data_IF_354804233889
#
_entry.id   IF_354804233889
#
_cell.length_a   1.000
_cell.length_b   1.000
_cell.length_c   1.000
_cell.angle_alpha   90.00
_cell.angle_beta   90.00
_cell.angle_gamma   90.00
#
_symmetry.space_group_name_H-M   'P 1'
#
loop_
_entity.id
_entity.type
_entity.pdbx_description
1 polymer ?
#
# COMPACT_ATOMS: atom_id res chain seq x y z
N UNK A 1 44.70 0.31 0.14
CA UNK A 1 43.87 -1.26 0.75
C UNK A 1 42.33 -0.29 1.38
N UNK A 2 41.01 0.30 0.54
CA UNK A 2 40.24 0.26 0.66
C UNK A 2 39.11 -0.88 1.16
N UNK A 3 39.11 -1.02 2.39
CA UNK A 3 38.28 -1.68 3.47
C UNK A 3 36.78 -1.42 3.13
N UNK A 4 36.03 -0.06 2.42
CA UNK A 4 35.01 0.49 2.05
C UNK A 4 33.90 -0.74 2.20
N UNK A 5 33.92 -1.67 1.47
CA UNK A 5 33.31 -3.12 0.77
C UNK A 5 32.78 -3.59 2.05
N UNK A 6 33.95 -3.66 3.01
CA UNK A 6 34.36 -4.63 4.31
C UNK A 6 33.26 -3.87 5.38
N UNK A 7 33.02 -2.39 4.88
CA UNK A 7 32.46 -1.50 6.14
C UNK A 7 30.92 -1.60 5.76
N UNK A 8 30.80 -1.29 4.31
CA UNK A 8 29.27 -1.63 4.20
C UNK A 8 28.69 -3.15 4.59
N UNK A 9 29.39 -3.92 4.22
CA UNK A 9 29.28 -5.57 4.83
C UNK A 9 28.85 -5.83 5.98
N UNK A 10 29.44 -5.12 7.11
CA UNK A 10 29.55 -5.41 8.57
C UNK A 10 27.85 -4.01 8.83
N UNK A 11 28.38 -3.05 8.02
CA UNK A 11 27.36 -2.12 8.72
C UNK A 11 25.66 -2.77 8.10
N UNK A 12 25.42 -3.24 7.08
CA UNK A 12 24.09 -3.67 6.47
C UNK A 12 23.80 -5.22 6.90
N UNK A 13 24.96 -5.87 7.48
CA UNK A 13 24.69 -7.33 8.66
C UNK A 13 24.23 -7.36 9.81
N UNK A 14 24.73 -6.10 10.13
CA UNK A 14 24.40 -5.85 11.90
C UNK A 14 23.26 -4.93 12.02
N UNK A 15 22.68 -3.98 11.05
CA UNK A 15 22.14 -3.06 10.91
C UNK A 15 20.76 -3.00 9.80
N UNK A 16 20.80 -3.82 8.59
CA UNK A 16 19.78 -4.16 7.66
C UNK A 16 18.97 -5.33 8.42
N UNK A 17 17.97 -5.19 8.33
CA UNK A 17 17.06 -5.88 8.42
C UNK A 17 17.10 -7.55 8.41
N UNK A 18 16.67 -8.06 9.30
CA UNK A 18 17.41 -9.60 9.37
C UNK A 18 17.04 -10.12 8.12
N UNK A 19 15.79 -10.25 7.49
CA UNK A 19 15.07 -10.71 6.94
C UNK A 19 14.25 -9.57 5.71
N UNK A 20 15.37 -8.95 5.18
CA UNK A 20 13.74 -7.69 4.15
C UNK A 20 12.57 -8.19 3.52
N UNK A 21 12.66 -9.38 2.99
CA UNK A 21 11.48 -10.07 2.13
C UNK A 21 10.27 -10.64 3.60
N UNK A 22 10.66 -11.25 4.66
CA UNK A 22 9.83 -11.56 5.96
C UNK A 22 9.42 -9.78 6.52
N UNK A 23 10.26 -9.18 6.45
CA UNK A 23 10.14 -7.69 6.99
C UNK A 23 9.05 -6.92 5.95
N UNK A 24 9.16 -6.98 5.08
CA UNK A 24 8.10 -6.35 3.49
C UNK A 24 6.66 -7.22 4.04
N UNK A 25 6.60 -8.54 4.35
CA UNK A 25 5.61 -9.11 4.62
C UNK A 25 5.06 -8.43 5.69
N UNK A 26 5.38 -8.51 6.93
CA UNK A 26 4.72 -8.21 7.77
C UNK A 26 4.23 -6.45 7.89
N UNK A 27 5.01 -5.69 7.09
CA UNK A 27 5.02 -4.45 6.90
C UNK A 27 3.80 -4.90 5.98
N UNK A 28 3.42 -5.14 5.05
CA UNK A 28 1.90 -5.16 4.17
C UNK A 28 0.79 -5.56 4.70
N UNK A 29 1.11 -6.54 6.03
CA UNK A 29 0.16 -7.21 6.92
C UNK A 29 -0.40 -5.90 7.56
N UNK A 30 0.37 -5.50 7.88
CA UNK A 30 0.20 -4.20 8.99
C UNK A 30 -0.19 -2.42 8.43
N UNK A 31 -0.31 -2.75 7.12
CA UNK A 31 -0.31 -1.54 6.12
C UNK A 31 -1.50 -1.11 6.01
N UNK A 32 -2.05 0.37 7.05
CA UNK A 32 -3.22 0.44 6.75
C UNK A 32 -2.96 2.21 6.13
N UNK A 33 -4.30 2.39 5.51
CA UNK A 33 -4.48 3.67 4.81
C UNK A 33 -5.00 4.43 5.82
N UNK A 34 -4.83 5.64 6.36
CA UNK A 34 -5.65 6.68 7.25
C UNK A 34 -6.38 7.30 6.65
N UNK A 35 -7.66 7.79 6.92
CA UNK A 35 -8.74 8.01 6.52
C UNK A 35 -8.32 9.36 6.04
N UNK A 36 -7.75 10.32 6.55
CA UNK A 36 -7.29 11.95 6.14
C UNK A 36 -5.94 11.56 4.64
N UNK A 37 -5.35 10.17 4.24
CA UNK A 37 -4.66 9.80 3.36
C UNK A 37 -5.38 10.07 2.18
N UNK A 38 -4.27 10.55 1.18
CA UNK A 38 -4.29 10.15 -0.51
C UNK A 38 -4.10 8.55 -0.39
N UNK A 39 -5.67 7.74 -1.37
CA UNK A 39 -5.00 6.11 -1.57
C UNK A 39 -3.36 6.38 -2.75
N UNK A 40 -2.86 7.35 -3.19
CA UNK A 40 -1.78 7.32 -4.06
C UNK A 40 -0.96 6.87 -3.40
N UNK A 41 -0.30 7.55 -2.16
CA UNK A 41 0.38 7.18 -1.29
C UNK A 41 0.57 5.41 -0.83
N UNK A 42 -0.64 5.45 -0.10
CA UNK A 42 -0.62 4.20 0.33
C UNK A 42 -0.52 3.04 -0.81
N UNK A 43 -1.15 3.06 -2.30
CA UNK A 43 -0.59 2.61 -3.43
C UNK A 43 0.87 2.44 -3.94
N UNK A 44 1.08 3.80 -3.37
CA UNK A 44 2.96 3.20 -3.58
C UNK A 44 3.81 2.31 -2.70
N UNK A 45 3.37 2.72 -1.87
CA UNK A 45 3.63 1.99 -0.42
C UNK A 45 3.57 0.42 -0.51
N UNK A 46 2.62 0.27 -0.53
CA UNK A 46 1.99 -1.29 -1.36
C UNK A 46 2.40 -1.91 -2.54
N UNK A 47 2.78 -0.93 -3.70
CA UNK A 47 3.44 -1.69 -4.72
C UNK A 47 5.14 -1.71 -4.20
N UNK A 48 5.66 -1.08 -3.87
CA UNK A 48 6.99 -1.08 -3.14
C UNK A 48 7.31 -2.64 -2.36
N UNK A 49 6.14 -2.69 -1.42
CA UNK A 49 6.19 -3.73 -0.33
C UNK A 49 6.15 -4.89 -1.33
N UNK A 50 5.07 -4.98 -2.30
CA UNK A 50 4.86 -6.21 -3.02
C UNK A 50 5.57 -6.49 -4.16
N UNK A 51 6.31 -5.92 -4.50
CA UNK A 51 7.59 -6.08 -5.17
C UNK A 51 8.79 -6.60 -4.98
N UNK A 52 8.95 -6.63 -3.47
CA UNK A 52 10.28 -7.07 -2.74
C UNK A 52 10.17 -9.14 -2.71
N UNK A 53 9.05 -9.28 -3.07
CA UNK A 53 8.75 -11.08 -2.58
C UNK A 53 8.30 -11.35 -4.40
N UNK A 54 9.12 -12.10 -5.07
CA UNK A 54 8.46 -13.06 -6.17
C UNK A 54 7.50 -14.31 -5.62
N UNK A 55 6.60 -14.19 -6.39
CA UNK A 55 5.17 -15.25 -6.58
C UNK A 55 4.11 -14.70 -5.65
N UNK A 56 4.17 -13.70 -4.80
CA UNK A 56 2.87 -13.60 -4.10
C UNK A 56 1.18 -14.24 -4.87
N UNK A 57 0.74 -14.45 -4.23
CA UNK A 57 -0.71 -15.68 -4.65
C UNK A 57 -1.79 -14.06 -4.60
N UNK A 58 -2.19 -14.15 -5.53
CA UNK A 58 -3.43 -12.93 -6.42
C UNK A 58 -3.99 -12.54 -5.39
N UNK A 59 -4.90 -13.88 -4.65
CA UNK A 59 -5.96 -13.66 -3.50
C UNK A 59 -5.76 -13.08 -2.67
N UNK A 60 -3.79 -13.34 -2.05
CA UNK A 60 -3.66 -12.58 -0.89
C UNK A 60 -3.15 -11.50 -1.25
N UNK A 61 -2.77 -11.21 -2.38
CA UNK A 61 -2.98 -9.27 -2.41
C UNK A 61 -3.72 -8.54 -2.38
N UNK A 62 -5.11 -9.25 -3.16
CA UNK A 62 -6.14 -8.55 -3.10
C UNK A 62 -6.57 -8.61 -1.65
N UNK A 63 -6.61 -9.46 -0.68
CA UNK A 63 -6.91 -9.68 0.78
C UNK A 63 -6.19 -8.31 1.88
N UNK A 64 -5.16 -8.33 1.17
CA UNK A 64 -4.27 -7.55 1.82
C UNK A 64 -4.39 -6.29 1.67
N UNK A 65 -4.43 -6.00 0.62
CA UNK A 65 -5.06 -4.75 0.14
C UNK A 65 -5.91 -4.05 0.19
N UNK A 66 -7.52 -5.04 0.21
CA UNK A 66 -8.54 -4.50 1.07
C UNK A 66 -8.80 -4.64 2.33
N UNK A 67 -7.78 -5.48 2.99
CA UNK A 67 -8.19 -5.10 4.52
C UNK A 67 -7.53 -3.51 4.83
N UNK A 68 -6.13 -3.39 4.29
CA UNK A 68 -5.64 -2.05 4.64
C UNK A 68 -6.58 -0.51 4.22
N UNK A 69 -7.46 -0.72 3.58
CA UNK A 69 -7.97 0.97 3.08
C UNK A 69 -8.81 0.95 4.21
N UNK A 70 -9.64 2.11 4.24
CA UNK A 70 -10.25 2.81 5.19
C UNK A 70 -11.85 2.15 4.85
N UNK A 71 -12.63 2.42 6.23
CA UNK A 71 -13.76 1.89 5.89
C UNK A 71 -14.95 2.57 5.42
N UNK A 72 -14.50 3.85 4.97
CA UNK A 72 -15.54 4.89 4.01
C UNK A 72 -15.16 4.04 2.85
N UNK A 73 -13.88 3.63 1.82
CA UNK A 73 -13.89 3.13 0.95
C UNK A 73 -14.48 1.60 0.86
N UNK A 74 -14.25 0.97 1.66
CA UNK A 74 -14.76 -0.12 1.66
C UNK A 74 -16.24 -0.31 2.18
N UNK A 75 -16.85 0.52 2.50
CA UNK A 75 -18.21 0.32 2.62
C UNK A 75 -18.70 0.95 1.08
N UNK A 76 -18.14 1.98 0.27
CA UNK A 76 -18.59 2.45 -1.31
C UNK A 76 -18.36 1.60 -2.10
N UNK A 77 -17.02 0.79 -1.86
CA UNK A 77 -17.14 -0.87 -2.62
C UNK A 77 -17.56 -1.60 -2.62
N UNK A 78 -18.86 -1.56 -1.87
CA UNK A 78 -19.50 -2.98 -0.84
C UNK A 78 -20.50 -2.82 -2.48
N UNK A 79 -21.18 -1.78 -2.37
CA UNK A 79 -22.44 -1.04 -3.36
C UNK A 79 -21.89 -1.06 -5.15
N UNK A 80 -20.25 -1.78 -5.50
CA UNK A 80 -20.18 -1.29 -6.50
C UNK A 80 -19.66 -3.43 -7.11
N UNK A 81 -19.97 -4.11 -8.09
CA UNK A 81 -19.30 -4.88 -8.82
C UNK A 81 -17.99 -5.65 -8.08
N UNK A 82 -18.28 -6.79 -7.51
CA UNK A 82 -17.11 -7.19 -7.00
C UNK A 82 -15.83 -7.38 -7.82
N UNK A 83 -14.46 -6.45 -7.78
CA UNK A 83 -13.47 -6.87 -8.69
C UNK A 83 -12.90 -8.48 -8.05
N UNK A 84 -12.53 -9.02 -9.13
CA UNK A 84 -11.29 -10.06 -8.79
C UNK A 84 -10.41 -9.79 -8.92
N UNK A 85 -9.58 -9.13 -9.49
CA UNK A 85 -8.22 -8.64 -9.86
C UNK A 85 -7.95 -7.54 -8.91
N UNK A 86 -6.66 -7.53 -8.73
CA UNK A 86 -5.56 -6.07 -7.72
C UNK A 86 -5.75 -5.16 -8.33
N UNK A 87 -5.98 -4.48 -9.85
CA UNK A 87 -5.87 -3.63 -10.65
C UNK A 87 -7.50 -3.24 -10.45
N UNK A 88 -8.21 -4.10 -10.50
CA UNK A 88 -9.89 -3.52 -10.21
C UNK A 88 -10.00 -3.21 -9.54
N UNK A 89 -9.54 -3.61 -8.21
CA UNK A 89 -9.80 -2.65 -6.76
C UNK A 89 -9.11 -2.29 -6.87
N UNK A 90 -8.10 -1.96 -6.76
CA UNK A 90 -7.22 -0.59 -6.90
C UNK A 90 -8.33 0.71 -7.61
N UNK A 91 -8.36 0.59 -9.02
CA UNK A 91 -8.69 1.24 -9.56
C UNK A 91 -9.97 1.63 -9.21
N UNK A 92 -11.41 1.10 -8.29
CA UNK A 92 -12.49 1.15 -7.61
C UNK A 92 -11.83 2.04 -6.62
N UNK A 93 -10.96 1.61 -5.84
CA UNK A 93 -10.39 2.66 -4.76
C UNK A 93 -10.03 4.10 -4.89
N UNK A 94 -9.30 4.21 -5.83
CA UNK A 94 -8.54 5.47 -6.45
C UNK A 94 -9.96 6.53 -6.97
N UNK A 95 -11.01 5.62 -7.74
CA UNK A 95 -12.23 6.42 -8.19
C UNK A 95 -12.93 7.01 -6.99
N UNK A 96 -13.22 6.54 -5.37
CA UNK A 96 -13.82 6.86 -4.53
C UNK A 96 -12.98 7.77 -3.49
N UNK A 97 -11.73 8.04 -3.70
CA UNK A 97 -10.90 8.19 -3.43
C UNK A 97 -11.14 9.93 -4.18
N UNK A 98 -10.51 10.06 -5.05
CA UNK A 98 -10.43 10.82 -5.97
C UNK A 98 -12.26 11.86 -5.90
N UNK A 99 -12.97 11.07 -5.96
CA UNK A 99 -14.54 11.94 -5.95
C UNK A 99 -14.85 12.27 -4.33
N UNK A 100 -14.21 11.66 -3.28
CA UNK A 100 -13.73 12.42 -2.04
C UNK A 100 -13.35 13.67 -1.98
N UNK A 101 -12.08 13.48 -2.21
CA UNK A 101 -11.01 14.92 -2.17
C UNK A 101 -11.26 16.08 -3.50
N UNK A 102 -12.04 15.57 -4.67
CA UNK A 102 -12.79 16.69 -4.96
C UNK A 102 -13.62 17.60 -4.74
N UNK A 103 -14.84 16.57 -4.01
CA UNK A 103 -15.90 16.82 -3.20
C UNK A 103 -15.33 17.97 -2.19
N UNK A 104 -14.83 17.14 -1.02
CA UNK A 104 -13.79 18.36 -0.69
C UNK A 104 -13.09 19.49 -0.88
N UNK A 105 -12.50 19.34 -1.87
CA UNK A 105 -12.23 20.72 -2.38
C UNK A 105 -12.79 22.02 -2.89
N UNK A 106 -13.64 21.38 -3.43
CA UNK A 106 -14.81 22.52 -3.44
C UNK A 106 -15.98 22.48 -2.60
N UNK A 107 -16.05 22.14 -1.62
CA UNK A 107 -16.67 22.65 -0.49
C UNK A 107 -15.79 23.87 0.33
N UNK A 108 -14.28 23.96 0.27
CA UNK A 108 -13.36 24.81 0.88
C UNK A 108 -13.42 25.59 0.04
N UNK A 109 -13.84 25.67 -1.42
CA UNK A 109 -13.75 27.02 -2.36
C UNK A 109 -14.66 27.56 -2.14
N UNK A 110 -16.33 27.14 -1.66
CA UNK A 110 -17.23 28.11 -1.79
C UNK A 110 -17.38 28.50 -0.08
N UNK A 111 -16.70 28.35 0.61
CA UNK A 111 -16.74 29.17 2.22
C UNK A 111 -15.23 29.95 1.98
#
# INVERSE_FOLDING_TARGET
MNNYPTFLDIHCTNFGPVNPVADAETELENLQMADNHQIVKYNITFNELSSLKDGWKLPTLCCVYYHGLPTCIKNEMSHTAKPTTLKGICFIAQTIDHCYWEHHAEVARKS
#
